data_IF_382237153717
#
_entry.id   IF_382237153717
#
_cell.length_a   1.000
_cell.length_b   1.000
_cell.length_c   1.000
_cell.angle_alpha   90.00
_cell.angle_beta   90.00
_cell.angle_gamma   90.00
#
_symmetry.space_group_name_H-M   'P 1'
#
loop_
_entity.id
_entity.type
_entity.pdbx_description
1 polymer ?
#
# COMPACT_ATOMS: atom_id res chain seq x y z
N UNK A 1 -9.34 0.65 -32.17
CA UNK A 1 -8.97 -0.35 -31.42
C UNK A 1 -7.37 -0.41 -31.16
N UNK A 2 -6.08 -0.36 -31.87
CA UNK A 2 -5.32 0.27 -31.10
C UNK A 2 -4.27 0.98 -30.23
N UNK A 3 -5.29 2.27 -30.38
CA UNK A 3 -4.70 3.51 -29.53
C UNK A 3 -5.21 3.03 -28.29
N UNK A 4 -6.41 2.19 -28.11
CA UNK A 4 -6.80 2.20 -27.08
C UNK A 4 -6.41 0.93 -25.92
N UNK A 5 -5.84 -0.16 -26.71
CA UNK A 5 -4.67 -0.37 -26.17
C UNK A 5 -3.16 -0.82 -25.74
N UNK A 6 -2.75 0.70 -26.43
CA UNK A 6 -1.63 1.28 -26.86
C UNK A 6 -1.94 2.34 -25.73
N UNK A 7 -2.74 2.72 -24.94
CA UNK A 7 -3.09 4.00 -23.85
C UNK A 7 -3.12 2.86 -22.33
N UNK A 8 -3.68 1.71 -22.50
CA UNK A 8 -3.81 1.21 -21.07
C UNK A 8 -2.36 0.63 -20.82
N UNK A 9 -1.55 -0.23 -22.00
CA UNK A 9 -0.10 -0.17 -22.01
C UNK A 9 0.78 0.89 -20.68
N UNK A 10 -0.17 2.17 -21.53
CA UNK A 10 1.23 3.21 -20.27
C UNK A 10 0.24 3.51 -18.90
N UNK A 11 -0.78 3.25 -18.45
CA UNK A 11 -1.38 3.30 -17.14
C UNK A 11 -0.56 2.33 -16.21
N UNK A 12 -0.38 3.17 -14.83
CA UNK A 12 0.85 3.01 -14.07
C UNK A 12 -0.55 2.62 -12.85
N UNK A 13 -0.05 1.72 -11.60
CA UNK A 13 -1.02 1.84 -10.97
C UNK A 13 -0.38 1.67 -9.27
N UNK A 14 -0.87 2.48 -8.32
CA UNK A 14 -0.11 2.46 -6.95
C UNK A 14 -1.25 1.77 -6.29
N UNK A 15 -0.49 1.27 -4.99
CA UNK A 15 -1.26 0.67 -4.04
C UNK A 15 -0.65 0.71 -3.21
N UNK A 16 -1.18 1.26 -1.86
CA UNK A 16 -0.17 1.33 -0.75
C UNK A 16 -1.01 0.64 0.18
N UNK A 17 -0.72 0.35 1.61
CA UNK A 17 -1.42 -0.83 2.28
C UNK A 17 -0.34 0.10 3.75
N UNK A 18 -1.49 0.68 4.41
CA UNK A 18 -1.31 1.13 5.63
C UNK A 18 -1.63 0.55 7.10
N UNK A 19 -0.90 -0.63 7.72
CA UNK A 19 -1.49 -1.59 8.67
C UNK A 19 -1.27 -0.63 10.11
N UNK A 20 -1.18 -1.16 11.12
CA UNK A 20 -1.11 -0.53 12.39
C UNK A 20 0.32 -0.15 12.84
N UNK A 21 -0.18 1.46 12.72
CA UNK A 21 1.22 2.44 13.54
C UNK A 21 0.47 2.59 14.77
N UNK A 22 1.35 2.25 15.93
CA UNK A 22 1.33 2.90 17.32
C UNK A 22 2.29 4.04 17.62
N UNK A 23 2.94 4.31 16.67
CA UNK A 23 4.13 5.35 17.54
C UNK A 23 4.30 6.39 16.70
N UNK A 24 4.81 7.17 17.10
CA UNK A 24 5.69 8.30 16.16
C UNK A 24 6.54 7.64 15.86
N UNK A 25 7.79 7.26 16.04
CA UNK A 25 8.94 6.39 14.96
C UNK A 25 8.34 5.96 14.33
N UNK A 26 7.60 4.98 14.19
CA UNK A 26 6.51 4.17 13.26
C UNK A 26 5.56 4.82 12.26
N UNK A 27 5.62 6.23 12.78
CA UNK A 27 4.87 7.11 11.84
C UNK A 27 5.77 7.41 10.54
N UNK A 28 7.07 7.79 11.50
CA UNK A 28 8.71 8.67 10.71
C UNK A 28 8.97 7.60 9.84
N UNK A 29 8.82 6.36 10.44
CA UNK A 29 9.31 5.07 9.43
C UNK A 29 8.57 4.68 8.30
N UNK A 30 6.64 5.42 8.22
CA UNK A 30 6.23 5.14 6.96
C UNK A 30 6.65 5.68 5.73
N UNK A 31 7.05 7.15 6.26
CA UNK A 31 7.27 8.19 5.15
C UNK A 31 8.69 7.79 3.98
N UNK A 32 9.57 7.07 5.12
CA UNK A 32 10.91 6.75 4.74
C UNK A 32 10.53 5.24 3.71
N UNK A 33 9.42 4.46 4.13
CA UNK A 33 9.17 3.73 3.44
C UNK A 33 8.47 3.70 2.44
N UNK A 34 7.40 4.53 2.21
CA UNK A 34 6.80 5.36 0.93
C UNK A 34 7.74 6.05 0.03
N UNK A 35 8.87 6.86 0.45
CA UNK A 35 9.53 7.10 -0.30
C UNK A 35 10.30 6.16 -1.14
N UNK A 36 11.51 5.33 -0.39
CA UNK A 36 11.75 4.22 -0.73
C UNK A 36 10.68 3.40 -1.56
N UNK A 37 9.66 2.99 -1.29
CA UNK A 37 8.81 2.32 -2.20
C UNK A 37 8.57 2.89 -3.78
N UNK A 38 8.05 4.15 -3.78
CA UNK A 38 7.63 4.80 -5.17
C UNK A 38 9.26 4.87 -6.00
N UNK A 39 10.23 5.01 -4.79
CA UNK A 39 11.99 5.49 -5.89
C UNK A 39 12.10 3.97 -6.33
N UNK A 40 11.32 2.76 -5.23
CA UNK A 40 12.57 1.79 -6.58
C UNK A 40 11.47 1.40 -7.65
N UNK A 41 10.39 2.43 -8.06
CA UNK A 41 8.95 1.85 -9.11
C UNK A 41 10.08 1.96 -10.13
N UNK A 42 10.34 1.00 -10.84
CA UNK A 42 11.31 0.66 -12.25
C UNK A 42 10.36 1.37 -13.59
N UNK A 43 10.01 2.49 -13.23
CA UNK A 43 9.11 3.15 -14.73
C UNK A 43 9.54 3.97 -15.20
N UNK A 44 9.09 4.56 -16.53
CA UNK A 44 9.63 5.55 -17.51
C UNK A 44 8.80 6.80 -17.15
N UNK A 45 9.18 7.65 -16.07
CA UNK A 45 8.87 8.75 -16.35
C UNK A 45 8.64 10.04 -17.16
N UNK A 46 8.83 9.73 -18.32
CA UNK A 46 8.96 10.86 -19.78
C UNK A 46 6.90 10.27 -19.99
N UNK A 47 6.35 9.06 -19.52
CA UNK A 47 5.07 8.56 -19.96
C UNK A 47 4.39 9.09 -18.86
N UNK A 48 4.86 8.85 -17.51
CA UNK A 48 4.50 9.22 -16.33
C UNK A 48 4.85 10.30 -15.04
N UNK A 49 4.64 11.35 -15.22
CA UNK A 49 4.95 12.39 -14.56
C UNK A 49 4.68 12.15 -13.03
N UNK A 50 5.43 11.59 -12.32
CA UNK A 50 5.18 10.10 -11.16
C UNK A 50 5.43 11.63 -10.70
N UNK A 51 6.28 13.18 -10.22
CA UNK A 51 6.28 14.13 -9.45
C UNK A 51 5.14 14.78 -9.33
N UNK A 52 4.30 15.27 -10.38
CA UNK A 52 2.76 15.60 -10.62
C UNK A 52 1.97 15.14 -10.40
N UNK A 53 1.59 13.82 -10.41
CA UNK A 53 0.65 12.75 -10.27
C UNK A 53 0.68 12.56 -8.33
N UNK A 54 1.66 12.79 -7.92
CA UNK A 54 1.37 12.82 -6.37
C UNK A 54 1.79 13.69 -6.29
N UNK A 55 1.59 14.84 -6.59
CA UNK A 55 1.24 16.32 -6.07
C UNK A 55 -0.38 16.23 -6.16
N UNK A 56 -0.69 15.72 -7.22
CA UNK A 56 -2.32 15.65 -8.14
C UNK A 56 -2.94 15.29 -6.75
N UNK A 57 -2.37 13.83 -5.99
CA UNK A 57 -3.42 13.03 -5.13
C UNK A 57 -3.20 13.68 -4.00
N UNK A 58 -2.41 14.39 -3.30
CA UNK A 58 -2.29 15.06 -2.44
C UNK A 58 -3.42 16.07 -2.01
N UNK A 59 -3.79 16.52 -3.39
CA UNK A 59 -4.94 18.35 -3.40
C UNK A 59 -6.39 17.64 -4.14
N UNK A 60 -6.57 16.55 -4.39
CA UNK A 60 -7.34 15.86 -5.26
C UNK A 60 -7.92 14.85 -4.97
N UNK A 61 -7.63 13.98 -4.17
CA UNK A 61 -7.83 12.24 -3.77
C UNK A 61 -9.25 12.57 -3.58
N UNK A 62 -10.02 11.92 -3.05
CA UNK A 62 -11.28 11.64 -3.13
C UNK A 62 -10.97 10.49 -1.55
N UNK A 63 -11.73 10.95 0.07
CA UNK A 63 -12.01 9.81 0.86
C UNK A 63 -12.57 9.47 0.74
N UNK A 64 -13.20 8.00 1.39
CA UNK A 64 -14.10 6.95 1.52
C UNK A 64 -13.83 6.30 3.03
N UNK A 65 -14.86 6.38 3.79
CA UNK A 65 -14.51 6.17 5.58
C UNK A 65 -15.50 4.59 5.62
N UNK A 66 -14.61 3.82 6.44
CA UNK A 66 -15.66 2.84 6.72
C UNK A 66 -15.46 2.83 8.52
N UNK A 67 -16.92 2.04 8.56
CA UNK A 67 -16.99 2.24 10.48
C UNK A 67 -16.81 0.65 10.64
N UNK A 68 -16.36 0.13 9.98
CA UNK A 68 -15.84 -1.43 10.62
C UNK A 68 -15.06 -1.57 11.41
N UNK A 69 -13.85 -0.56 10.90
CA UNK A 69 -12.45 -0.60 11.82
C UNK A 69 -12.03 0.73 12.40
N UNK A 70 -11.85 1.32 13.36
CA UNK A 70 -11.44 2.45 14.11
C UNK A 70 -10.66 3.27 12.93
N UNK A 71 -10.72 4.77 11.99
CA UNK A 71 -9.86 5.52 11.20
C UNK A 71 -9.64 4.69 9.68
N UNK A 72 -10.63 3.36 9.88
CA UNK A 72 -10.45 2.92 8.13
C UNK A 72 -11.00 3.51 7.24
N UNK A 73 -10.24 3.97 6.43
CA UNK A 73 -10.43 4.63 5.42
C UNK A 73 -9.39 4.85 3.76
N UNK A 74 -10.02 4.85 2.88
CA UNK A 74 -9.56 4.45 1.58
C UNK A 74 -9.86 6.07 0.77
N UNK A 75 -7.96 6.31 0.28
CA UNK A 75 -8.10 7.82 -0.69
C UNK A 75 -7.85 7.06 -1.52
N UNK A 76 -8.34 7.74 -2.93
CA UNK A 76 -8.07 7.15 -4.08
C UNK A 76 -8.23 8.54 -4.81
N UNK A 77 -6.99 8.66 -5.72
CA UNK A 77 -7.04 9.47 -6.87
C UNK A 77 -6.55 8.69 -8.18
N UNK A 78 -7.74 9.49 -9.36
CA UNK A 78 -7.05 8.50 -11.01
C UNK A 78 -6.74 9.66 -11.80
N UNK A 79 -6.12 9.62 -12.75
CA UNK A 79 -6.14 10.34 -13.76
C UNK A 79 -5.77 9.24 -15.19
N UNK A 80 -5.81 9.91 -15.92
CA UNK A 80 -4.86 9.17 -17.70
C UNK A 80 -4.12 7.85 -17.25
N UNK A 81 -3.30 8.75 -16.36
CA UNK A 81 -1.75 8.46 -16.56
C UNK A 81 -1.58 7.00 -15.46
N UNK A 82 -1.91 7.81 -14.23
CA UNK A 82 -1.77 7.18 -12.20
C UNK A 82 -3.31 6.55 -11.74
N UNK A 83 -3.47 5.95 -11.26
CA UNK A 83 -4.39 5.48 -10.58
C UNK A 83 -3.20 5.10 -9.08
N UNK A 84 -4.19 5.75 -7.99
CA UNK A 84 -3.48 5.64 -6.77
C UNK A 84 -4.57 5.40 -5.64
N UNK A 85 -4.46 4.64 -4.94
CA UNK A 85 -5.26 4.15 -4.23
C UNK A 85 -4.20 3.96 -2.79
N UNK A 86 -4.79 4.26 -1.31
CA UNK A 86 -4.35 4.02 -0.59
C UNK A 86 -5.18 3.98 0.82
N UNK A 87 -4.90 2.59 1.37
CA UNK A 87 -5.52 1.93 2.43
C UNK A 87 -5.04 2.36 3.60
N UNK A 88 -6.04 2.64 4.69
CA UNK A 88 -5.15 3.61 6.15
C UNK A 88 -5.98 2.47 6.73
N UNK A 89 -5.32 2.23 7.89
CA UNK A 89 -5.95 1.01 8.84
C UNK A 89 -6.80 0.29 8.67
N UNK A 90 -6.68 -0.57 7.62
CA UNK A 90 -7.62 -1.44 6.50
C UNK A 90 -7.78 -3.06 7.33
N UNK A 91 -9.19 -3.77 7.09
CA UNK A 91 -9.31 -4.50 7.87
C UNK A 91 -8.75 -6.25 6.07
N UNK A 92 -8.14 -6.78 6.55
CA UNK A 92 -7.97 -8.39 5.82
C UNK A 92 -8.97 -7.78 4.43
N UNK A 93 -10.16 -8.19 4.40
CA UNK A 93 -11.22 -8.25 3.17
C UNK A 93 -10.74 -7.02 2.32
N UNK A 94 -10.23 -5.87 2.98
CA UNK A 94 -10.04 -4.64 2.32
C UNK A 94 -8.84 -4.67 1.04
N UNK A 95 -8.00 -5.77 2.19
CA UNK A 95 -6.54 -5.51 1.27
C UNK A 95 -6.74 -6.58 0.13
N UNK A 96 -7.72 -7.79 0.43
CA UNK A 96 -7.68 -8.38 -0.76
C UNK A 96 -8.61 -7.89 -1.71
N UNK A 97 -9.19 -6.97 -1.71
CA UNK A 97 -10.22 -6.94 -2.28
C UNK A 97 -9.31 -5.85 -3.57
N UNK A 98 -8.98 -4.93 -2.47
CA UNK A 98 -7.77 -3.65 -3.23
C UNK A 98 -6.49 -4.86 -4.49
N UNK A 99 -5.80 -5.15 -3.79
CA UNK A 99 -4.93 -6.17 -3.97
C UNK A 99 -5.27 -7.01 -5.46
N UNK A 100 -6.71 -7.56 -5.16
CA UNK A 100 -7.15 -8.23 -6.54
C UNK A 100 -7.66 -7.33 -7.38
N UNK A 101 -8.03 -5.89 -7.15
CA UNK A 101 -8.03 -5.16 -8.20
C UNK A 101 -7.29 -4.97 -8.60
N UNK A 102 -6.23 -4.49 -8.00
CA UNK A 102 -4.55 -4.20 -8.34
C UNK A 102 -4.27 -4.83 -9.49
N UNK A 103 -4.16 -6.12 -9.75
CA UNK A 103 -3.39 -7.09 -10.06
C UNK A 103 -4.23 -7.45 -11.35
N UNK A 104 -5.94 -7.18 -11.14
CA UNK A 104 -6.65 -7.27 -12.41
C UNK A 104 -6.90 -5.97 -13.12
N UNK A 105 -6.38 -5.30 -12.68
CA UNK A 105 -6.31 -4.03 -13.71
C UNK A 105 -5.06 -3.92 -14.92
N UNK A 106 -5.84 -3.03 -15.92
CA UNK A 106 -5.36 -3.42 -17.11
C UNK A 106 -4.26 -2.47 -17.42
N UNK A 107 -2.87 -1.40 -16.17
CA UNK A 107 -2.45 -1.17 -15.77
C UNK A 107 -1.35 -2.29 -16.31
N UNK A 108 0.12 -1.31 -16.91
CA UNK A 108 1.67 -2.61 -17.53
C UNK A 108 2.04 -2.38 -16.12
N UNK A 109 2.55 -1.55 -15.37
CA UNK A 109 3.38 -1.23 -14.14
C UNK A 109 2.61 -1.51 -13.26
N UNK A 110 2.57 -1.96 -11.66
CA UNK A 110 2.14 -1.69 -10.46
C UNK A 110 2.83 -1.84 -9.54
N UNK A 111 2.88 -0.71 -8.69
CA UNK A 111 3.17 -0.87 -7.49
C UNK A 111 2.22 -1.59 -6.06
N UNK A 112 2.50 -1.96 -5.39
CA UNK A 112 2.04 -1.99 -3.99
C UNK A 112 3.34 -1.84 -2.84
N UNK A 113 1.98 -1.53 -2.34
CA UNK A 113 3.46 -0.77 -1.05
C UNK A 113 2.81 -1.47 0.21
N UNK A 114 3.13 -2.35 0.93
CA UNK A 114 2.99 -2.60 2.27
C UNK A 114 3.84 -1.83 3.25
N UNK A 115 3.47 -1.02 4.56
CA UNK A 115 3.43 0.01 5.76
C UNK A 115 2.84 -0.18 6.70
N UNK A 116 3.56 0.20 7.69
CA UNK A 116 3.40 -0.46 9.41
C UNK A 116 4.00 -1.35 10.24
N UNK A 117 3.47 -2.15 11.04
CA UNK A 117 4.00 -3.34 11.50
C UNK A 117 4.42 -4.19 11.01
N UNK A 118 5.35 -5.22 11.12
CA UNK A 118 5.69 -6.75 10.34
C UNK A 118 5.80 -7.56 11.62
N UNK A 119 5.14 -8.64 11.39
CA UNK A 119 5.54 -9.78 12.17
C UNK A 119 6.96 -10.20 12.16
N UNK A 120 8.51 -10.57 13.05
CA UNK A 120 9.62 -10.37 12.84
C UNK A 120 9.84 -11.82 12.02
N UNK A 121 8.88 -12.72 12.30
CA UNK A 121 9.45 -14.20 11.62
C UNK A 121 9.23 -14.33 10.09
N UNK A 122 7.51 -13.72 9.73
CA UNK A 122 6.92 -14.26 8.87
C UNK A 122 6.92 -13.47 7.73
N UNK A 123 7.27 -11.73 8.35
CA UNK A 123 6.98 -11.02 7.37
C UNK A 123 5.77 -10.01 7.17
N UNK A 124 4.73 -10.85 8.14
CA UNK A 124 2.96 -10.29 7.86
C UNK A 124 2.80 -9.12 8.22
N UNK A 125 1.95 -8.42 7.68
CA UNK A 125 1.69 -6.84 7.57
C UNK A 125 0.76 -7.39 8.95
N UNK A 126 0.79 -6.59 10.20
CA UNK A 126 0.20 -6.74 11.51
C UNK A 126 -0.50 -5.24 10.77
N UNK A 127 -1.92 -5.61 11.28
CA UNK A 127 -3.44 -4.77 11.16
C UNK A 127 -4.15 -4.51 12.50
N UNK A 128 -4.86 -3.19 12.68
CA UNK A 128 -5.42 -3.58 14.16
C UNK A 128 -6.60 -4.50 13.89
N UNK A 129 -7.17 -5.52 12.78
CA UNK A 129 -7.77 -6.55 12.99
C UNK A 129 -7.25 -7.76 12.20
N UNK A 130 -6.25 -8.27 12.98
CA UNK A 130 -5.68 -9.21 12.03
C UNK A 130 -4.63 -9.19 11.80
N UNK A 131 -4.25 -9.93 10.61
CA UNK A 131 -3.10 -9.80 9.90
C UNK A 131 -3.42 -10.41 8.34
N UNK A 132 -2.54 -9.49 7.31
CA UNK A 132 -2.36 -9.76 5.88
C UNK A 132 -0.96 -10.32 5.95
N UNK A 133 -0.91 -11.75 4.88
CA UNK A 133 0.32 -12.74 4.77
C UNK A 133 0.40 -13.26 3.19
N UNK A 134 1.85 -13.42 3.43
CA UNK A 134 1.96 -13.76 2.06
C UNK A 134 1.44 -15.13 1.58
N UNK A 135 0.56 -15.76 2.30
CA UNK A 135 -0.31 -17.02 1.91
C UNK A 135 -1.45 -16.26 0.94
N UNK A 136 -2.04 -15.42 1.90
CA UNK A 136 -3.12 -14.22 1.26
C UNK A 136 -2.91 -13.93 -0.14
N UNK A 137 -1.79 -13.16 -0.18
CA UNK A 137 -1.66 -12.34 -1.09
C UNK A 137 -0.97 -13.84 -2.24
N UNK A 138 -0.14 -14.93 -2.23
CA UNK A 138 -0.33 -16.22 -2.97
C UNK A 138 -1.70 -16.86 -3.20
N UNK A 139 -2.83 -16.58 -2.35
CA UNK A 139 -3.83 -17.10 -3.16
C UNK A 139 -4.77 -16.42 -3.84
N UNK A 140 -4.71 -14.75 -3.96
CA UNK A 140 -5.00 -13.81 -4.64
C UNK A 140 -4.29 -14.43 -6.11
N UNK A 141 -2.78 -14.38 -6.24
CA UNK A 141 -2.69 -15.06 -7.29
C UNK A 141 -2.41 -15.94 -8.14
N UNK A 142 -3.13 -16.99 -7.16
CA UNK A 142 -2.95 -18.35 -8.09
C UNK A 142 -4.95 -18.34 -8.23
N UNK A 143 -5.69 -17.46 -7.83
CA UNK A 143 -7.33 -17.56 -8.55
C UNK A 143 -7.59 -17.90 -9.29
N UNK A 144 -7.92 -19.00 -10.58
CA UNK A 144 -8.25 -19.16 -11.65
C UNK A 144 -8.63 -18.16 -12.14
N UNK A 145 -9.32 -17.00 -11.81
CA UNK A 145 -9.89 -16.15 -12.89
C UNK A 145 -8.61 -14.58 -12.91
N UNK A 146 -8.17 -14.58 -11.77
CA UNK A 146 -6.62 -13.67 -11.66
C UNK A 146 -5.70 -14.20 -12.39
N UNK A 147 -5.27 -15.35 -12.54
CA UNK A 147 -4.36 -16.50 -13.55
C UNK A 147 -4.57 -16.57 -14.75
N UNK A 148 -6.42 -16.62 -14.92
CA UNK A 148 -6.14 -16.57 -16.31
C UNK A 148 -5.98 -14.96 -17.26
N UNK A 149 -6.78 -13.64 -16.91
CA UNK A 149 -6.12 -12.82 -16.76
C UNK A 149 -4.49 -12.22 -16.87
N UNK A 150 -4.13 -12.96 -16.00
CA UNK A 150 -2.29 -12.46 -16.08
C UNK A 150 -1.61 -13.12 -17.24
N UNK A 151 -2.21 -14.26 -17.24
CA UNK A 151 -1.72 -15.09 -18.32
C UNK A 151 -1.85 -14.97 -19.63
N UNK A 152 -1.33 -13.56 -20.15
CA UNK A 152 -1.34 -13.00 -22.01
C UNK A 152 -0.16 -13.97 -22.73
N UNK A 153 -0.53 -14.83 -23.60
CA UNK A 153 0.88 -15.38 -24.18
C UNK A 153 1.67 -14.76 -25.32
N UNK A 154 1.43 -13.28 -24.94
CA UNK A 154 2.46 -12.00 -25.34
C UNK A 154 3.44 -11.75 -24.01
N UNK A 155 4.91 -12.29 -23.97
CA UNK A 155 6.06 -12.22 -23.27
C UNK A 155 5.91 -10.69 -23.11
N UNK A 156 6.30 -9.58 -24.27
CA UNK A 156 6.35 -8.41 -24.35
C UNK A 156 5.24 -7.47 -23.72
N UNK A 157 4.08 -7.85 -23.47
CA UNK A 157 2.79 -7.32 -22.53
C UNK A 157 2.55 -7.44 -21.10
N UNK A 158 3.68 -8.62 -21.02
CA UNK A 158 3.64 -8.84 -19.06
C UNK A 158 3.27 -7.71 -18.24
N UNK A 159 2.47 -7.94 -17.47
CA UNK A 159 1.95 -7.12 -16.72
C UNK A 159 3.64 -6.82 -15.81
N UNK A 160 3.80 -5.98 -14.76
CA UNK A 160 4.74 -5.65 -13.63
C UNK A 160 4.44 -5.29 -12.65
N UNK A 161 4.53 -5.85 -11.39
CA UNK A 161 4.00 -5.97 -9.79
C UNK A 161 5.60 -5.79 -9.27
N UNK A 162 6.11 -4.45 -8.68
CA UNK A 162 6.44 -4.65 -7.47
C UNK A 162 6.20 -4.63 -6.71
N UNK A 163 6.69 -5.24 -5.37
CA UNK A 163 5.85 -5.20 -3.90
C UNK A 163 7.31 -4.34 -3.42
N UNK A 164 6.86 -3.25 -2.14
CA UNK A 164 7.77 -2.85 -1.47
C UNK A 164 7.28 -3.58 0.33
N UNK A 165 7.65 -3.92 0.76
CA UNK A 165 7.25 -4.37 2.63
C UNK A 165 8.67 -4.36 3.30
N UNK A 166 8.33 -4.27 4.91
CA UNK A 166 9.13 -4.12 5.88
C UNK A 166 9.01 -5.50 6.27
N UNK A 167 10.08 -6.48 6.96
CA UNK A 167 10.20 -8.06 6.94
C UNK A 167 9.91 -9.16 5.80
N UNK A 168 11.15 -8.63 4.75
CA UNK A 168 11.13 -10.27 3.80
C UNK A 168 10.14 -11.05 4.04
N UNK A 169 10.41 -12.26 5.65
CA UNK A 169 10.48 -13.52 6.11
C UNK A 169 9.65 -14.18 4.74
N UNK A 170 8.38 -14.73 4.55
CA UNK A 170 7.91 -15.34 3.52
C UNK A 170 7.78 -14.89 2.11
N UNK A 171 7.59 -13.13 2.18
CA UNK A 171 7.46 -12.55 0.48
C UNK A 171 9.02 -12.95 -0.05
N UNK A 172 9.98 -13.34 0.49
CA UNK A 172 10.65 -13.85 -0.16
C UNK A 172 10.35 -14.78 -1.43
N UNK A 173 9.60 -15.51 -0.97
CA UNK A 173 9.08 -16.54 -2.10
C UNK A 173 8.27 -15.99 -3.15
N UNK A 174 8.26 -14.67 -3.28
CA UNK A 174 7.40 -14.06 -4.65
C UNK A 174 8.29 -14.25 -5.89
N UNK A 175 9.63 -14.71 -5.48
CA UNK A 175 10.54 -14.95 -6.77
C UNK A 175 10.23 -16.35 -7.38
N UNK A 176 9.60 -17.39 -7.14
CA UNK A 176 8.77 -18.48 -7.55
C UNK A 176 8.86 -18.17 -8.51
N UNK A 177 8.84 -19.49 -9.50
CA UNK A 177 8.78 -19.39 -11.34
C UNK A 177 7.29 -19.06 -11.35
N UNK A 178 6.50 -20.29 -10.61
CA UNK A 178 4.90 -20.26 -10.44
C UNK A 178 4.27 -18.90 -10.78
N UNK A 179 4.94 -17.62 -10.26
CA UNK A 179 4.26 -16.58 -10.10
C UNK A 179 5.02 -15.43 -11.75
N UNK A 180 6.07 -15.56 -11.52
CA UNK A 180 6.70 -14.79 -12.63
C UNK A 180 6.20 -15.68 -14.23
N UNK A 181 6.07 -16.75 -14.11
CA UNK A 181 5.50 -17.39 -15.57
C UNK A 181 3.94 -16.19 -15.88
N UNK A 182 3.26 -15.64 -14.92
CA UNK A 182 2.34 -14.68 -14.96
C UNK A 182 2.61 -13.45 -15.06
N UNK A 183 3.14 -12.78 -13.67
CA UNK A 183 3.06 -11.47 -13.98
C UNK A 183 4.74 -11.19 -13.64
N UNK A 184 5.47 -10.56 -14.18
CA UNK A 184 6.96 -10.07 -13.49
C UNK A 184 6.92 -9.43 -12.17
N UNK A 185 7.15 -10.23 -11.02
CA UNK A 185 7.29 -9.44 -9.70
C UNK A 185 8.61 -9.25 -9.50
N UNK A 186 8.75 -7.98 -8.34
CA UNK A 186 9.94 -7.62 -8.06
C UNK A 186 9.21 -7.56 -6.58
N UNK A 187 10.25 -7.95 -5.27
CA UNK A 187 10.66 -7.61 -4.60
C UNK A 187 11.11 -6.62 -3.93
N UNK A 188 11.23 -5.80 -3.23
CA UNK A 188 12.14 -4.97 -2.80
C UNK A 188 13.71 -4.47 -3.10
N UNK A 189 13.29 -4.32 -4.67
CA UNK A 189 14.12 -3.57 -5.34
C UNK A 189 14.76 -2.29 -5.35
N UNK A 190 16.23 -2.45 -5.53
CA UNK A 190 16.80 -0.73 -5.02
C UNK A 190 16.25 0.34 -5.23
N UNK A 191 16.41 1.37 -5.20
CA UNK A 191 15.69 2.93 -5.55
C UNK A 191 16.42 3.10 -6.74
N UNK A 192 15.65 3.17 -8.26
CA UNK A 192 16.03 3.84 -9.24
C UNK A 192 15.64 5.36 -9.96
N UNK A 193 14.47 5.56 -9.43
CA UNK A 193 14.11 6.62 -9.16
C UNK A 193 14.48 7.75 -8.72
N UNK A 194 15.44 9.26 -9.25
CA UNK A 194 15.29 10.52 -8.66
C UNK A 194 14.42 10.75 -7.54
N UNK A 195 15.30 11.57 -6.77
CA UNK A 195 14.54 12.29 -5.46
C UNK A 195 13.52 13.82 -6.13
N UNK A 196 12.21 13.60 -5.96
CA UNK A 196 11.37 14.28 -6.78
C UNK A 196 10.85 14.98 -5.14
N UNK A 197 10.48 16.16 -4.77
CA UNK A 197 9.26 17.12 -4.10
C UNK A 197 8.60 16.22 -3.72
N UNK A 198 7.67 16.07 -4.82
CA UNK A 198 5.81 15.59 -5.08
C UNK A 198 6.20 14.18 -4.28
N UNK A 199 7.46 13.14 -4.52
CA UNK A 199 7.56 12.19 -3.41
C UNK A 199 7.47 12.12 -2.26
N UNK A 200 8.29 13.29 -1.93
CA UNK A 200 8.00 13.86 0.01
C UNK A 200 6.88 14.10 -0.04
N UNK A 201 6.35 15.27 -0.34
CA UNK A 201 4.88 16.00 -0.43
C UNK A 201 3.92 14.54 -0.19
N UNK A 202 3.77 13.74 -0.90
CA UNK A 202 3.08 13.16 -0.82
C UNK A 202 3.31 12.05 0.31
N UNK A 203 4.42 11.62 0.53
CA UNK A 203 4.85 10.83 1.22
C UNK A 203 4.71 11.60 3.31
N UNK A 204 4.84 12.57 3.13
CA UNK A 204 4.50 13.82 4.06
C UNK A 204 3.02 13.74 4.59
N UNK A 205 1.84 14.14 3.18
CA UNK A 205 0.84 14.23 3.29
C UNK A 205 0.01 12.74 4.11
N UNK A 206 0.52 11.31 3.15
CA UNK A 206 0.23 10.26 3.81
C UNK A 206 0.14 9.72 5.10
N UNK A 207 1.38 10.07 5.66
CA UNK A 207 2.09 9.83 7.32
C UNK A 207 1.15 10.78 7.88
N UNK A 208 0.77 11.99 7.70
CA UNK A 208 -0.27 12.54 8.87
C UNK A 208 -1.33 12.67 8.17
N UNK A 209 -1.89 11.45 7.44
CA UNK A 209 -3.42 11.10 7.77
C UNK A 209 -3.37 10.19 9.01
N UNK A 210 -2.17 9.58 9.19
CA UNK A 210 -1.86 8.05 10.05
C UNK A 210 -2.53 8.38 11.54
N UNK A 211 -3.52 8.31 12.00
CA UNK A 211 -4.07 8.75 13.57
C UNK A 211 -3.07 7.73 14.43
N UNK A 212 -2.03 8.21 15.30
CA UNK A 212 -0.85 7.62 16.58
C UNK A 212 -1.89 8.35 17.35
N UNK A 213 -2.03 6.91 18.32
CA UNK A 213 -2.84 7.15 19.93
C UNK A 213 -2.04 7.80 20.66
N UNK A 214 -2.46 8.76 21.11
CA UNK A 214 -1.59 9.66 22.58
C UNK A 214 -1.31 8.15 23.73
N UNK A 215 -0.06 8.80 24.21
CA UNK A 215 0.69 7.91 25.32
C UNK A 215 -0.67 8.27 26.09
N UNK A 216 -1.32 9.62 26.45
CA UNK A 216 -2.16 9.63 27.48
C UNK A 216 -3.43 8.94 27.21
N UNK A 217 -4.20 8.41 26.02
CA UNK A 217 -5.05 7.59 26.03
C UNK A 217 -5.22 6.32 26.51
N UNK A 218 -4.34 5.56 26.56
CA UNK A 218 -4.02 4.45 27.17
C UNK A 218 -3.14 4.69 28.51
N UNK A 219 -3.33 5.73 29.32
CA UNK A 219 -3.59 6.09 31.20
C UNK A 219 -5.04 6.01 31.51
N UNK A 220 -5.45 4.63 32.37
CA UNK A 220 -6.10 4.59 33.04
C UNK A 220 -6.74 6.13 33.87
N UNK A 221 -8.14 5.91 33.66
CA UNK A 221 -8.96 7.91 34.42
C UNK A 221 -8.11 8.22 35.91
N UNK A 222 -7.94 8.71 36.65
CA UNK A 222 -7.65 9.17 37.96
C UNK A 222 -8.58 8.19 38.72
N UNK A 223 -8.36 7.53 39.28
CA UNK A 223 -9.52 7.00 40.40
C UNK A 223 -10.03 8.07 41.31
N UNK A 224 -10.76 8.65 41.31
CA UNK A 224 -11.24 9.97 42.47
C UNK A 224 -11.17 9.57 43.46
N UNK A 225 -10.15 9.64 44.44
CA UNK A 225 -9.34 9.52 45.57
C UNK A 225 -11.15 9.66 47.02
N UNK A 226 -11.41 8.82 47.01
CA UNK A 226 -12.90 9.09 47.60
C UNK A 226 -12.77 10.49 48.85
N UNK A 227 -13.67 11.25 48.74
CA UNK A 227 -13.52 12.60 49.78
C UNK A 227 -13.92 11.48 50.47
N UNK A 228 -13.07 12.11 51.95
CA UNK A 228 -13.21 11.75 53.09
C UNK A 228 -13.99 13.28 53.82
N UNK A 229 -15.71 12.68 54.13
CA UNK A 229 -16.61 13.66 54.49
C UNK A 229 -16.32 13.81 55.60
N UNK A 230 -15.58 14.68 56.18
CA UNK A 230 -15.54 15.06 57.64
C UNK A 230 -16.71 15.89 57.91
N UNK A 231 -17.48 14.91 59.16
CA UNK A 231 -18.44 15.05 59.76
C UNK A 231 -18.08 15.72 61.14
N UNK A 232 -18.44 16.98 61.69
CA UNK A 232 -18.60 17.42 62.92
C UNK A 232 -19.35 16.51 64.03
#
# INVERSE_FOLDING_TARGET
SGRRRRRELRRHALLVVIGEIGTEPERGALRGALERGIRSWNINIEFCDLNQQLRLFVTRHLAQFSSEVKGQRTLHHRSDNLETVILVNPNVDSIVSEVRSLVCDSSAHKLLIFCGQSSDQEGDLILQTGTFTYQKFAEILSDPEVTQLLSSTDSDIKASLTVSCFGEGDWSNLGHPRFQDIINLKLNPDPVLPEMDGVSEFAEYVSETVDVPSPFDLLEPPTSGGFLKLSK
#
